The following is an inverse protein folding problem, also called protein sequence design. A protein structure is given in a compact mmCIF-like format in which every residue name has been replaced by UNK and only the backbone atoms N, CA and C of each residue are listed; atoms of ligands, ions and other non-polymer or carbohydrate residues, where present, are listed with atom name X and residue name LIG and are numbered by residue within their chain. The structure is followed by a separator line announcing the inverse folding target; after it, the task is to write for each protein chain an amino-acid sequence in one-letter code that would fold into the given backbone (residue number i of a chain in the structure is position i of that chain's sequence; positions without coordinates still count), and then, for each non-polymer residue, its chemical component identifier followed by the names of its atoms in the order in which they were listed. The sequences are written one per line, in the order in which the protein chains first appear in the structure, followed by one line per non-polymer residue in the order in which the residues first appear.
data_IF_938163141430
#
_entry.id   IF_938163141430
#
_cell.length_a   1.000
_cell.length_b   1.000
_cell.length_c   1.000
_cell.angle_alpha   90.00
_cell.angle_beta   90.00
_cell.angle_gamma   90.00
#
_symmetry.space_group_name_H-M   'P 1'
#
loop_
_entity.id
_entity.type
_entity.pdbx_description
1 polymer ?
#
# COMPACT_ATOMS: atom_id res chain seq x y z
N UNK A 1 -13.88 -5.57 2.69
CA UNK A 1 -12.53 -7.49 2.67
C UNK A 1 -12.52 -7.28 4.18
N UNK A 2 -12.26 -6.03 5.20
CA UNK A 2 -11.73 -6.48 6.74
C UNK A 2 -12.87 -7.11 7.39
N UNK A 3 -14.12 -6.35 7.58
CA UNK A 3 -14.82 -7.83 8.41
C UNK A 3 -15.46 -9.32 7.67
N UNK A 4 -15.15 -9.35 6.33
CA UNK A 4 -14.97 -10.56 5.75
C UNK A 4 -14.03 -11.33 6.48
N UNK A 5 -13.00 -11.07 6.79
CA UNK A 5 -11.50 -11.67 7.05
C UNK A 5 -11.83 -11.85 8.75
N UNK A 6 -12.17 -10.85 9.31
CA UNK A 6 -12.52 -10.83 10.94
C UNK A 6 -14.11 -12.03 11.09
N UNK A 7 -14.77 -12.39 10.30
CA UNK A 7 -15.42 -13.46 10.42
C UNK A 7 -14.62 -14.49 10.19
N UNK A 8 -14.09 -14.70 9.08
CA UNK A 8 -13.38 -16.26 8.75
C UNK A 8 -12.36 -16.42 9.55
N UNK A 9 -11.81 -15.16 10.53
CA UNK A 9 -10.73 -15.67 11.33
C UNK A 9 -11.60 -15.90 12.69
N UNK A 10 -12.59 -15.32 12.62
CA UNK A 10 -12.96 -15.87 14.13
C UNK A 10 -12.87 -14.76 15.22
N UNK A 11 -12.01 -13.40 13.97
CA UNK A 11 -12.12 -12.64 15.42
C UNK A 11 -12.46 -11.35 15.55
N UNK A 12 -12.83 -11.12 16.91
CA UNK A 12 -13.47 -9.95 17.04
C UNK A 12 -13.33 -8.38 16.36
N UNK A 13 -14.55 -8.26 15.91
CA UNK A 13 -14.28 -6.68 15.43
C UNK A 13 -13.56 -5.91 15.39
N UNK A 14 -12.40 -4.98 14.65
CA UNK A 14 -11.34 -4.24 15.31
C UNK A 14 -10.20 -5.30 15.95
N UNK A 15 -9.63 -6.23 15.86
CA UNK A 15 -8.72 -6.88 16.69
C UNK A 15 -7.83 -7.36 15.30
N UNK A 16 -8.05 -7.17 14.34
CA UNK A 16 -7.30 -7.42 13.57
C UNK A 16 -5.95 -6.90 13.78
N UNK A 17 -4.63 -7.63 13.52
CA UNK A 17 -3.05 -6.77 13.51
C UNK A 17 -3.00 -5.76 12.55
N UNK A 18 -3.99 -5.21 11.68
CA UNK A 18 -4.40 -4.21 10.61
C UNK A 18 -5.61 -4.55 10.85
N UNK A 19 -6.08 -3.11 11.13
CA UNK A 19 -7.19 -2.81 11.42
C UNK A 19 -8.18 -1.81 10.22
N UNK A 20 -9.74 -1.61 10.19
CA UNK A 20 -9.92 -0.89 9.16
C UNK A 20 -9.56 1.02 10.05
N UNK A 21 -9.43 1.11 11.17
CA UNK A 21 -8.51 1.97 11.73
C UNK A 21 -7.46 2.53 11.18
N UNK A 22 -6.29 1.66 10.80
CA UNK A 22 -5.26 1.76 10.47
C UNK A 22 -5.26 2.15 9.03
N UNK A 23 -6.28 1.38 8.00
CA UNK A 23 -6.78 1.91 6.97
C UNK A 23 -7.34 3.81 7.09
N UNK A 24 -8.10 3.69 8.11
CA UNK A 24 -8.96 5.09 7.74
C UNK A 24 -7.76 5.96 8.21
N UNK A 25 -6.66 5.79 9.35
CA UNK A 25 -5.49 6.50 9.63
C UNK A 25 -4.76 7.18 8.86
N UNK A 26 -4.58 5.97 7.67
CA UNK A 26 -4.02 6.12 6.55
C UNK A 26 -4.55 7.32 5.25
N UNK A 27 -5.93 6.83 5.04
CA UNK A 27 -6.60 7.71 4.53
C UNK A 27 -6.91 9.06 4.99
N UNK A 28 -7.06 9.03 5.86
CA UNK A 28 -6.62 10.37 6.66
C UNK A 28 -5.67 11.16 6.73
N UNK A 29 -4.42 10.29 6.53
CA UNK A 29 -3.18 11.32 6.19
C UNK A 29 -2.95 11.89 5.26
N UNK A 30 -3.56 11.12 4.14
CA UNK A 30 -3.78 12.10 2.61
C UNK A 30 -4.85 13.08 2.68
N UNK A 31 -6.00 12.64 3.58
CA UNK A 31 -6.79 14.37 4.01
C UNK A 31 -5.69 15.60 3.98
N UNK A 32 -4.86 15.51 5.19
CA UNK A 32 -4.22 16.39 5.21
C UNK A 32 -3.61 17.30 4.23
N UNK A 33 -3.36 16.59 3.23
CA UNK A 33 -2.92 17.48 1.71
C UNK A 33 -3.40 18.49 1.05
N UNK A 34 -2.84 18.88 0.92
CA UNK A 34 -3.41 20.48 0.31
C UNK A 34 -3.67 20.36 -1.34
N UNK A 35 -4.61 20.73 -1.71
CA UNK A 35 -5.72 20.79 -2.63
C UNK A 35 -5.01 21.08 -4.08
N UNK A 36 -3.85 21.56 -4.06
CA UNK A 36 -3.30 21.79 -5.62
C UNK A 36 -2.16 20.81 -5.78
N UNK A 37 -1.45 20.55 -4.75
CA UNK A 37 -0.15 20.09 -4.99
C UNK A 37 -0.28 18.54 -4.45
N UNK A 38 -1.61 17.67 -4.22
CA UNK A 38 -1.43 16.57 -3.34
C UNK A 38 -0.55 15.24 -3.81
N UNK A 39 0.10 14.98 -5.40
CA UNK A 39 0.44 14.33 -5.72
C UNK A 39 2.56 14.33 -5.11
N UNK A 40 2.81 15.83 -5.32
CA UNK A 40 3.86 15.88 -4.84
C UNK A 40 4.58 15.81 -3.15
N UNK A 41 2.69 16.48 -2.43
CA UNK A 41 3.14 16.53 -1.12
C UNK A 41 3.30 15.00 -0.76
N UNK A 42 2.59 13.36 -1.47
CA UNK A 42 2.80 12.21 -1.18
C UNK A 42 4.11 11.98 -1.46
N UNK A 43 4.50 12.03 -2.59
CA UNK A 43 6.10 11.94 -2.82
C UNK A 43 7.13 12.54 -1.84
N UNK A 44 6.96 13.56 -1.35
CA UNK A 44 7.63 14.29 -0.58
C UNK A 44 7.42 13.53 0.91
N UNK A 45 6.14 13.13 1.20
CA UNK A 45 6.06 12.30 2.28
C UNK A 45 6.72 10.68 2.45
N UNK A 46 6.50 10.39 0.95
CA UNK A 46 7.44 9.03 0.83
C UNK A 46 9.09 9.28 1.28
N UNK A 47 9.36 10.65 0.64
CA UNK A 47 10.64 10.66 0.84
C UNK A 47 11.27 10.84 2.42
N UNK A 48 10.79 11.99 2.82
CA UNK A 48 10.41 12.24 4.14
C UNK A 48 10.72 11.06 5.01
N UNK A 49 10.05 10.11 5.01
CA UNK A 49 9.90 8.77 5.30
C UNK A 49 10.92 7.89 5.27
N UNK A 50 11.54 7.97 4.04
CA UNK A 50 12.74 7.12 3.09
C UNK A 50 13.97 7.87 4.28
N UNK A 51 13.66 8.94 4.54
CA UNK A 51 15.33 9.29 5.14
C UNK A 51 15.02 9.36 6.56
N UNK A 52 13.81 8.87 7.06
CA UNK A 52 13.94 8.69 8.43
C UNK A 52 14.35 6.89 8.64
N UNK A 53 13.83 6.40 7.66
CA UNK A 53 13.90 4.73 8.04
C UNK A 53 14.63 4.19 6.34
N UNK A 54 15.68 3.80 5.92
CA UNK A 54 15.94 3.44 5.12
C UNK A 54 15.73 2.16 4.54
N UNK A 55 14.61 1.53 5.49
CA UNK A 55 14.23 0.26 5.07
C UNK A 55 12.78 0.70 4.81
N UNK A 56 11.99 1.93 4.56
CA UNK A 56 10.96 1.97 4.13
C UNK A 56 11.22 2.26 2.35
N UNK A 57 10.22 1.63 2.13
CA UNK A 57 10.41 1.11 0.51
C UNK A 57 9.37 1.78 -0.53
N UNK A 58 9.72 3.03 -1.84
CA UNK A 58 8.58 3.08 -2.80
C UNK A 58 8.69 3.46 -3.91
N UNK A 59 8.28 3.00 -4.60
CA UNK A 59 8.67 3.61 -6.22
C UNK A 59 7.46 3.91 -6.84
N UNK A 60 7.02 4.68 -8.05
CA UNK A 60 6.30 5.53 -8.70
C UNK A 60 6.51 5.72 -9.81
N UNK A 61 5.22 5.96 -11.04
CA UNK A 61 5.48 6.18 -12.27
C UNK A 61 4.96 7.48 -12.41
N UNK A 62 5.66 8.70 -13.61
CA UNK A 62 5.11 9.96 -13.66
C UNK A 62 4.28 9.41 -14.92
N UNK A 63 3.67 10.25 -15.90
CA UNK A 63 3.20 9.94 -17.18
C UNK A 63 3.90 11.24 -17.92
N UNK A 64 3.56 10.66 -18.83
CA UNK A 64 4.37 12.72 -19.91
C UNK A 64 3.96 14.10 -19.41
N UNK A 65 3.04 14.53 -18.72
CA UNK A 65 2.55 15.56 -18.33
C UNK A 65 3.12 15.55 -17.15
N UNK A 66 3.76 14.97 -16.50
CA UNK A 66 5.28 15.00 -15.33
C UNK A 66 3.85 14.81 -13.78
N UNK A 67 2.69 14.27 -14.34
CA UNK A 67 2.29 14.25 -13.03
C UNK A 67 1.82 12.65 -12.71
N UNK A 68 1.67 12.22 -11.38
CA UNK A 68 1.67 11.05 -10.86
C UNK A 68 0.87 9.94 -11.09
N UNK A 69 1.17 9.05 -12.04
CA UNK A 69 0.39 7.93 -12.50
C UNK A 69 -0.03 6.81 -11.67
N UNK A 70 1.37 6.58 -11.07
CA UNK A 70 1.05 5.15 -9.95
C UNK A 70 2.08 5.95 -9.07
N UNK A 71 1.84 5.03 -7.59
CA UNK A 71 2.68 4.63 -6.80
C UNK A 71 2.31 3.95 -5.20
N UNK A 72 3.71 3.80 -5.28
CA UNK A 72 3.33 1.88 -3.99
C UNK A 72 4.25 2.20 -3.32
N UNK A 73 4.06 1.78 -2.08
CA UNK A 73 4.89 1.97 -0.84
C UNK A 73 4.65 1.26 0.29
N UNK A 74 6.06 0.78 1.16
CA UNK A 74 6.05 -0.37 2.19
C UNK A 74 6.49 -0.36 3.48
N UNK A 75 6.82 -0.55 4.25
CA UNK A 75 6.91 0.35 5.32
C UNK A 75 8.34 -1.00 5.43
N UNK A 76 9.50 -0.60 6.55
CA UNK A 76 9.78 -1.78 7.17
C UNK A 76 9.66 -3.06 7.94
N UNK A 77 8.97 -2.95 8.52
CA UNK A 77 7.77 -4.34 9.10
C UNK A 77 7.16 -5.05 8.13
N UNK A 78 6.38 -3.98 7.30
CA UNK A 78 5.51 -4.83 6.01
C UNK A 78 6.48 -5.43 5.35
N UNK A 79 7.98 -4.94 4.77
CA UNK A 79 8.46 -5.41 3.94
C UNK A 79 9.40 -7.24 5.01
N UNK A 80 9.27 -6.72 5.89
CA UNK A 80 9.93 -8.27 6.53
C UNK A 80 8.81 -8.45 6.74
N UNK A 81 7.62 -8.64 7.33
CA UNK A 81 6.58 -9.45 7.42
C UNK A 81 6.50 -10.44 5.51
N UNK A 82 6.41 -9.43 4.63
CA UNK A 82 6.26 -10.31 3.57
C UNK A 82 7.43 -11.49 3.62
N UNK A 83 9.00 -11.25 3.81
CA UNK A 83 9.44 -12.21 4.06
C UNK A 83 9.47 -13.70 4.59
N UNK A 84 8.24 -13.14 5.18
CA UNK A 84 8.18 -14.46 6.75
C UNK A 84 6.52 -14.44 6.32
N UNK A 85 5.80 -13.70 5.48
CA UNK A 85 4.60 -14.65 5.88
C UNK A 85 3.97 -14.25 4.28
N UNK A 86 4.46 -14.29 3.25
CA UNK A 86 4.63 -14.05 1.80
C UNK A 86 4.02 -14.93 1.04
N UNK A 87 3.55 -16.03 1.05
CA UNK A 87 3.08 -17.35 1.33
C UNK A 87 1.62 -17.32 0.53
N UNK A 88 0.98 -16.59 1.65
CA UNK A 88 -0.59 -16.19 0.92
C UNK A 88 -0.60 -14.71 1.49
N UNK A 89 -0.98 -14.07 0.00
CA UNK A 89 -1.24 -12.61 -0.11
C UNK A 89 -2.30 -12.02 -0.58
N UNK A 90 -3.22 -11.76 -0.49
CA UNK A 90 -4.22 -10.45 -1.06
C UNK A 90 -4.10 -9.41 -1.13
N UNK A 91 -4.76 -8.87 -3.12
CA UNK A 91 -4.86 -7.59 -3.21
C UNK A 91 -6.05 -7.16 -3.17
N UNK A 92 -6.66 -6.05 -3.09
CA UNK A 92 -7.71 -5.60 -2.49
C UNK A 92 -7.72 -3.94 -3.06
N UNK A 93 -8.43 -4.08 -4.61
CA UNK A 93 -8.35 -1.90 -5.12
C UNK A 93 -9.89 -1.72 -4.42
N UNK A 94 -10.67 -2.09 -3.54
CA UNK A 94 -11.79 -1.92 -3.36
C UNK A 94 -12.05 -0.65 -2.88
N UNK A 95 -11.18 0.20 -2.54
CA UNK A 95 -11.24 1.96 -2.32
C UNK A 95 -10.65 2.95 -3.27
N UNK A 96 -11.15 3.68 -3.55
CA UNK A 96 -10.66 5.05 -4.19
C UNK A 96 -10.43 5.88 -3.03
N UNK A 97 -9.08 6.66 -3.38
CA UNK A 97 -9.07 8.14 -2.79
C UNK A 97 -9.42 9.45 -3.16
N UNK A 98 -10.18 10.22 -2.51
CA UNK A 98 -10.81 11.20 -3.03
C UNK A 98 -10.41 12.26 -3.14
N UNK A 99 -9.24 12.56 -2.35
CA UNK A 99 -8.18 13.63 -2.15
C UNK A 99 -7.51 13.24 -3.95
N UNK A 100 -6.69 11.96 -3.92
CA UNK A 100 -5.99 11.96 -5.54
C UNK A 100 -7.17 11.57 -6.41
N UNK A 101 -8.21 11.01 -6.21
CA UNK A 101 -9.21 10.72 -7.48
C UNK A 101 -8.23 9.84 -7.89
N UNK A 102 -7.93 8.21 -6.95
CA UNK A 102 -7.10 7.16 -7.17
C UNK A 102 -7.59 5.97 -6.51
N UNK A 103 -7.51 4.94 -7.55
CA UNK A 103 -7.65 3.62 -6.68
C UNK A 103 -6.83 3.44 -5.81
N UNK A 104 -6.99 2.86 -4.09
CA UNK A 104 -6.32 2.65 -3.40
C UNK A 104 -6.26 0.92 -3.30
N UNK A 105 -5.13 0.84 -3.78
CA UNK A 105 -4.52 -1.13 -3.86
C UNK A 105 -3.94 -1.27 -2.61
N UNK A 106 -4.87 -2.43 -1.96
CA UNK A 106 -4.17 -2.76 -0.03
C UNK A 106 -3.45 -4.13 -0.91
N UNK A 107 -2.33 -4.65 0.05
CA UNK A 107 -1.47 -5.48 0.13
C UNK A 107 -1.73 -5.96 1.91
N UNK A 108 -2.12 -7.57 1.69
CA UNK A 108 -2.62 -7.80 3.16
C UNK A 108 -1.68 -9.26 2.71
N UNK A 109 -0.90 -9.74 3.42
CA UNK A 109 -0.40 -11.31 4.09
C UNK A 109 -1.03 -12.25 5.22
N UNK A 110 -1.12 -12.98 5.09
CA UNK A 110 -1.68 -13.90 6.37
C UNK A 110 -0.13 -14.41 7.34
N UNK A 111 -0.45 -13.87 8.22
CA UNK A 111 0.87 -14.72 9.51
C UNK A 111 0.62 -16.01 9.83
N UNK A 112 1.16 -16.83 10.72
CA UNK A 112 1.94 -17.98 11.16
C UNK A 112 0.31 -17.99 11.73
N UNK A 113 -0.85 -17.12 12.74
CA UNK A 113 -1.62 -17.03 13.45
C UNK A 113 -3.01 -17.00 12.63
N UNK A 114 -2.83 -17.23 11.16
CA UNK A 114 -3.65 -16.92 10.13
C UNK A 114 -4.27 -15.13 10.53
N UNK A 115 -3.59 -14.46 11.17
CA UNK A 115 -3.89 -12.76 11.14
C UNK A 115 -3.28 -12.38 10.21
N UNK A 116 -4.17 -11.02 9.75
CA UNK A 116 -3.71 -10.34 8.33
C UNK A 116 -2.68 -9.75 8.82
N UNK A 117 -1.55 -9.49 7.98
CA UNK A 117 -0.58 -8.36 8.16
C UNK A 117 -0.88 -7.32 6.70
N UNK A 118 -0.65 -6.20 6.87
CA UNK A 118 -0.12 -4.87 6.41
C UNK A 118 1.12 -5.00 5.66
N UNK A 119 1.32 -5.50 4.02
CA UNK A 119 2.31 -5.68 3.16
C UNK A 119 3.03 -4.30 2.36
N UNK A 120 2.04 -3.89 1.66
CA UNK A 120 1.98 -2.73 1.07
C UNK A 120 0.71 -1.63 0.51
N UNK A 121 0.94 -0.71 0.15
CA UNK A 121 -0.17 -0.01 -0.66
C UNK A 121 0.30 0.66 -1.80
N UNK A 122 -0.73 0.74 -2.63
CA UNK A 122 -0.43 1.25 -4.21
C UNK A 122 -1.51 2.42 -4.38
N UNK A 123 -1.44 3.29 -5.06
CA UNK A 123 -2.29 4.38 -5.87
C UNK A 123 -2.27 3.87 -7.00
N UNK A 124 -3.21 3.79 -7.74
CA UNK A 124 -2.89 4.13 -9.54
C UNK A 124 -4.01 5.03 -9.66
N UNK A 125 -3.68 4.99 -11.02
CA UNK A 125 -4.32 6.50 -11.70
C UNK A 125 -5.47 6.06 -12.44
N UNK A 126 -5.20 4.50 -13.07
CA UNK A 126 -7.00 3.88 -13.48
C UNK A 126 -6.34 2.25 -13.33
N UNK A 127 -7.46 1.80 -13.24
CA UNK A 127 -7.43 0.06 -12.84
C UNK A 127 -7.50 -0.59 -14.19
N UNK A 128 -6.36 -0.55 -14.67
CA UNK A 128 -6.26 -0.80 -15.83
C UNK A 128 -4.75 -1.87 -16.14
N UNK A 129 -5.15 -2.94 -16.94
CA UNK A 129 -3.95 -4.01 -16.92
C UNK A 129 -2.39 -4.06 -16.60
N UNK A 130 -2.16 -2.47 -17.63
CA UNK A 130 -0.71 -2.16 -17.48
C UNK A 130 -0.62 -1.47 -15.90
N UNK A 131 -1.46 -1.08 -14.90
CA UNK A 131 -1.49 0.26 -13.84
C UNK A 131 -1.20 -1.30 -12.85
N UNK A 132 -2.32 -2.23 -13.11
CA UNK A 132 -2.75 -3.52 -11.97
C UNK A 132 -1.18 -4.01 -12.36
N UNK A 133 -0.63 -4.57 -13.86
CA UNK A 133 0.38 -5.25 -13.52
C UNK A 133 1.65 -4.67 -13.29
N UNK A 134 1.99 -3.21 -13.36
CA UNK A 134 2.86 -2.55 -12.48
C UNK A 134 2.75 -2.87 -10.83
N UNK A 135 1.48 -2.79 -10.29
CA UNK A 135 0.90 -2.86 -8.46
C UNK A 135 1.66 -4.26 -8.53
N UNK A 136 1.36 -5.56 -8.83
CA UNK A 136 1.14 -6.55 -8.60
C UNK A 136 3.20 -7.30 -9.07
N UNK A 137 3.99 -6.24 -9.07
CA UNK A 137 4.99 -6.62 -9.05
C UNK A 137 5.99 -5.84 -7.96
N UNK A 138 5.12 -4.99 -6.83
CA UNK A 138 5.34 -4.02 -5.55
C UNK A 138 5.59 -5.02 -4.29
N UNK A 139 5.23 -6.14 -4.01
CA UNK A 139 5.20 -6.73 -2.82
C UNK A 139 7.00 -7.57 -3.55
N UNK A 140 7.26 -7.72 -4.87
CA UNK A 140 8.72 -8.14 -5.24
C UNK A 140 9.52 -6.93 -5.29
N UNK A 141 9.55 -6.34 -4.04
CA UNK A 141 10.35 -4.68 -4.04
C UNK A 141 11.65 -5.35 -3.33
N UNK A 142 11.88 -6.37 -3.35
CA UNK A 142 12.76 -7.37 -2.48
C UNK A 142 14.06 -7.57 -4.06
N UNK A 143 13.38 -8.41 -4.83
CA UNK A 143 14.21 -9.57 -6.15
C UNK A 143 14.46 -8.62 -6.72
N UNK A 144 13.69 -7.15 -6.88
CA UNK A 144 14.22 -6.13 -8.54
C UNK A 144 15.89 -5.30 -8.10
N UNK A 145 16.17 -5.43 -6.60
CA UNK A 145 17.15 -4.88 -6.41
C UNK A 145 18.54 -5.45 -6.41
N UNK A 146 18.54 -6.85 -6.43
CA UNK A 146 19.56 -7.69 -7.00
C UNK A 146 20.23 -8.40 -8.56
N UNK A 147 18.82 -7.51 -9.45
CA UNK A 147 19.02 -8.03 -10.75
C UNK A 147 19.41 -6.28 -12.00
N UNK A 148 20.22 -5.20 -10.97
CA UNK A 148 20.26 -4.29 -11.96
C UNK A 148 21.90 -3.85 -11.51
#
# INVERSE_FOLDING_TARGET
MMRLMELEKGVQPGYLPFTEKDVRNLLQSFRKLDHEEESFDLLRMCRNIKEKDPNFKFEYVIDSNNRLENIAWSYASSIQAYETFGDAVVFDTTHRLTAFDMPLGIWVGINNYGMPCFLSCVLLREENLRSITWALKVPEFQYYSFVN
#
